data_IF_406867461650
#
_entry.id   IF_406867461650
#
_cell.length_a   1.000
_cell.length_b   1.000
_cell.length_c   1.000
_cell.angle_alpha   90.00
_cell.angle_beta   90.00
_cell.angle_gamma   90.00
#
_symmetry.space_group_name_H-M   'P 1'
#
loop_
_entity.id
_entity.type
_entity.pdbx_description
1 polymer ?
#
# COMPACT_ATOMS: atom_id res chain seq x y z
N UNK A 1 19.86 -11.12 15.88
CA UNK A 1 18.94 -12.26 14.67
C UNK A 1 20.66 -13.17 14.72
N UNK A 2 20.07 -14.40 14.16
CA UNK A 2 21.19 -15.28 13.45
C UNK A 2 21.18 -14.64 12.52
N UNK A 3 22.79 -14.79 11.21
CA UNK A 3 23.12 -14.36 10.16
C UNK A 3 21.78 -15.51 9.30
N UNK A 4 21.23 -16.57 9.73
CA UNK A 4 20.46 -17.48 8.69
C UNK A 4 18.78 -16.92 8.69
N UNK A 5 18.61 -16.02 9.70
CA UNK A 5 17.41 -15.55 10.12
C UNK A 5 17.26 -14.13 8.94
N UNK A 6 18.30 -13.36 9.03
CA UNK A 6 18.25 -12.43 7.65
C UNK A 6 18.46 -12.66 6.34
N UNK A 7 18.77 -13.84 6.29
CA UNK A 7 18.67 -14.13 4.79
C UNK A 7 17.10 -14.72 4.47
N UNK A 8 16.49 -15.34 5.25
CA UNK A 8 15.19 -15.66 5.46
C UNK A 8 14.14 -14.14 4.97
N UNK A 9 14.29 -13.57 5.98
CA UNK A 9 13.81 -12.33 5.84
C UNK A 9 14.14 -11.37 4.47
N UNK A 10 15.39 -11.56 3.81
CA UNK A 10 15.26 -10.84 2.66
C UNK A 10 15.06 -11.84 1.36
N UNK A 11 14.83 -12.75 1.56
CA UNK A 11 13.76 -13.77 0.87
C UNK A 11 12.76 -13.61 0.61
N UNK A 12 12.20 -13.45 1.75
CA UNK A 12 10.60 -13.22 1.73
C UNK A 12 9.89 -11.90 0.94
N UNK A 13 11.07 -11.04 1.52
CA UNK A 13 10.65 -9.24 1.05
C UNK A 13 10.70 -9.36 -0.33
N UNK A 14 11.85 -9.99 -0.88
CA UNK A 14 11.82 -10.16 -2.30
C UNK A 14 10.82 -10.62 -3.14
N UNK A 15 10.58 -12.11 -2.76
CA UNK A 15 8.93 -12.90 -3.20
C UNK A 15 7.99 -11.95 -2.97
N UNK A 16 7.84 -11.16 -2.17
CA UNK A 16 6.78 -10.38 -1.36
C UNK A 16 6.52 -9.28 -2.62
N UNK A 17 8.23 -8.60 -2.91
CA UNK A 17 8.14 -7.61 -3.93
C UNK A 17 7.77 -7.96 -5.48
N UNK A 18 8.26 -9.42 -5.58
CA UNK A 18 7.56 -9.76 -7.39
C UNK A 18 6.07 -9.98 -7.31
N UNK A 19 5.03 -10.02 -6.43
CA UNK A 19 4.17 -10.43 -6.13
C UNK A 19 3.32 -8.80 -6.33
N UNK A 20 3.80 -7.75 -5.28
CA UNK A 20 3.41 -6.55 -5.55
C UNK A 20 3.70 -5.85 -6.60
N UNK A 21 4.80 -6.04 -7.19
CA UNK A 21 4.71 -5.32 -8.41
C UNK A 21 4.41 -5.65 -9.72
N UNK A 22 4.10 -7.08 -9.75
CA UNK A 22 2.91 -8.04 -10.63
C UNK A 22 2.14 -7.30 -10.38
N UNK A 23 1.24 -6.93 -8.88
CA UNK A 23 -0.35 -7.06 -8.87
C UNK A 23 -0.31 -4.89 -9.50
N UNK A 24 0.95 -4.53 -9.34
CA UNK A 24 0.56 -3.37 -9.54
C UNK A 24 0.61 -3.12 -11.04
N UNK A 25 1.43 -4.00 -11.91
CA UNK A 25 1.12 -3.83 -12.91
C UNK A 25 -0.17 -3.94 -13.78
N UNK A 26 -0.68 -5.28 -13.24
CA UNK A 26 -2.16 -5.68 -13.52
C UNK A 26 -2.96 -4.52 -13.24
N UNK A 27 -3.07 -3.41 -12.38
CA UNK A 27 -3.85 -2.72 -12.41
C UNK A 27 -3.55 -1.70 -13.10
N UNK A 28 -2.29 -1.50 -13.12
CA UNK A 28 -1.80 -0.46 -14.19
C UNK A 28 -2.52 -0.27 -15.86
N UNK A 29 -2.38 -1.69 -16.19
CA UNK A 29 -3.48 -2.26 -17.63
C UNK A 29 -4.66 -2.01 -17.77
N UNK A 30 -5.39 -1.63 -16.28
CA UNK A 30 -6.90 -1.76 -16.75
C UNK A 30 -7.43 0.22 -16.95
N UNK A 31 -6.36 0.51 -16.56
CA UNK A 31 -6.55 2.06 -16.72
C UNK A 31 -5.55 2.71 -18.55
N UNK A 32 -5.35 1.77 -19.46
CA UNK A 32 -5.04 2.14 -20.42
C UNK A 32 -5.47 3.40 -21.20
N UNK A 33 -4.31 4.21 -21.47
CA UNK A 33 -4.21 5.79 -21.98
C UNK A 33 -5.40 6.42 -21.51
N UNK A 34 -5.38 6.87 -20.15
CA UNK A 34 -6.35 7.73 -19.47
C UNK A 34 -5.50 9.27 -19.32
N UNK A 35 -6.29 10.22 -19.33
CA UNK A 35 -5.61 11.46 -19.08
C UNK A 35 -4.62 12.06 -17.47
N UNK A 36 -5.89 11.43 -16.69
CA UNK A 36 -5.67 11.18 -15.42
C UNK A 36 -4.71 9.61 -14.89
N UNK A 37 -4.07 9.83 -14.36
CA UNK A 37 -3.19 8.47 -13.69
C UNK A 37 -4.21 7.37 -12.42
N UNK A 38 -5.16 7.08 -12.84
CA UNK A 38 -6.21 6.37 -12.03
C UNK A 38 -4.88 5.46 -11.19
N UNK A 39 -4.73 4.74 -12.32
CA UNK A 39 -3.73 3.26 -11.87
C UNK A 39 -3.25 3.52 -10.55
N UNK A 40 -2.16 4.71 -10.49
CA UNK A 40 -1.50 4.91 -9.79
C UNK A 40 -2.69 5.75 -8.23
N UNK A 41 -3.62 6.80 -8.74
CA UNK A 41 -3.76 6.33 -7.56
C UNK A 41 -4.37 5.44 -6.60
N UNK A 42 -5.30 4.43 -7.35
CA UNK A 42 -5.83 3.14 -7.22
C UNK A 42 -5.02 2.37 -6.06
N UNK A 43 -3.47 2.55 -6.54
CA UNK A 43 -2.59 1.40 -5.85
C UNK A 43 -2.25 2.27 -4.87
N UNK A 44 -1.87 2.92 -4.51
CA UNK A 44 -1.47 4.14 -3.53
C UNK A 44 -2.42 4.09 -2.85
N UNK A 45 -4.26 4.49 -2.84
CA UNK A 45 -4.99 4.82 -1.64
C UNK A 45 -5.14 3.24 -1.27
N UNK A 46 -5.07 1.99 -2.11
CA UNK A 46 -5.85 0.65 -1.30
C UNK A 46 -3.92 -0.08 -0.67
N UNK A 47 -3.02 0.95 -1.30
CA UNK A 47 -1.71 0.39 -0.61
C UNK A 47 -1.69 0.78 1.02
N UNK A 48 -1.83 2.57 1.30
CA UNK A 48 -2.56 2.86 2.58
C UNK A 48 -3.33 2.71 3.09
N UNK A 49 -4.77 1.82 3.05
CA UNK A 49 -6.09 0.75 3.49
C UNK A 49 -5.25 -0.62 4.29
N UNK A 50 -4.54 -0.97 3.17
CA UNK A 50 -3.89 -2.06 3.48
C UNK A 50 -2.74 -2.57 4.49
N UNK A 51 -2.06 -1.21 4.45
CA UNK A 51 -1.10 -0.82 5.16
C UNK A 51 -1.77 -0.63 6.78
N UNK A 52 -2.70 0.09 7.02
CA UNK A 52 -2.82 0.39 7.91
C UNK A 52 -3.52 -0.40 8.71
N UNK A 53 -4.61 -1.19 7.92
CA UNK A 53 -5.17 -2.41 8.31
C UNK A 53 -4.44 -3.50 9.29
N UNK A 54 -3.84 -3.83 8.22
CA UNK A 54 -2.71 -5.09 8.66
C UNK A 54 -1.93 -5.01 9.79
N UNK A 55 -1.43 -3.50 9.87
CA UNK A 55 -0.32 -2.77 10.76
C UNK A 55 -0.86 -2.48 12.10
N UNK A 56 -2.86 -3.20 12.24
CA UNK A 56 -3.26 -2.88 13.67
C UNK A 56 -4.20 -3.75 13.85
N UNK A 57 -4.47 -4.78 13.28
CA UNK A 57 -5.31 -6.21 13.40
C UNK A 57 -4.22 -6.81 14.39
N UNK A 58 -4.64 -6.94 15.35
CA UNK A 58 -3.79 -7.81 16.19
C UNK A 58 -3.95 -9.09 16.30
N UNK A 59 -5.06 -9.90 15.75
CA UNK A 59 -4.70 -11.18 15.33
C UNK A 59 -3.68 -11.57 14.00
N UNK A 60 -3.65 -10.71 13.07
CA UNK A 60 -2.47 -11.06 12.17
C UNK A 60 -1.35 -10.66 12.63
N UNK A 61 -0.82 -9.68 13.58
CA UNK A 61 0.19 -9.39 14.21
C UNK A 61 0.38 -10.95 15.13
N UNK A 62 -0.40 -11.36 15.77
CA UNK A 62 0.27 -12.39 17.15
C UNK A 62 -0.01 -13.84 16.04
N UNK A 63 -0.44 -14.09 14.76
CA UNK A 63 -0.73 -15.35 13.82
C UNK A 63 0.59 -14.98 13.07
N UNK A 64 1.43 -14.37 12.70
CA UNK A 64 2.16 -14.03 11.75
C UNK A 64 3.16 -14.05 12.04
N UNK A 65 4.01 -14.83 11.61
CA UNK A 65 5.83 -14.35 12.48
C UNK A 65 6.55 -13.34 11.49
N UNK A 66 7.04 -12.59 12.71
CA UNK A 66 7.67 -11.39 12.06
C UNK A 66 8.14 -11.20 10.62
N UNK A 67 9.49 -12.02 9.89
CA UNK A 67 9.20 -12.11 8.83
C UNK A 67 8.30 -12.21 7.58
N UNK A 68 7.46 -13.00 8.19
CA UNK A 68 5.98 -12.86 7.12
C UNK A 68 5.26 -11.26 7.02
N UNK A 69 5.18 -10.42 8.59
CA UNK A 69 4.68 -9.20 8.08
C UNK A 69 5.79 -8.07 7.34
N UNK A 70 6.60 -8.46 7.50
CA UNK A 70 7.72 -7.49 7.11
C UNK A 70 7.74 -8.02 5.53
N UNK A 71 7.57 -9.11 4.83
CA UNK A 71 7.40 -9.83 3.58
C UNK A 71 6.16 -8.91 3.21
N UNK A 72 5.03 -9.15 3.69
CA UNK A 72 3.53 -8.48 3.27
C UNK A 72 3.72 -7.23 3.15
N UNK A 73 4.47 -6.75 4.38
CA UNK A 73 4.53 -5.00 4.22
C UNK A 73 5.34 -4.12 3.40
N UNK A 74 6.87 -4.63 3.70
CA UNK A 74 7.46 -3.87 3.04
C UNK A 74 7.66 -4.43 1.83
N UNK A 75 7.62 -5.75 1.40
CA UNK A 75 7.61 -6.37 0.41
C UNK A 75 6.18 -6.60 -1.38
N UNK A 76 5.07 -7.15 -0.39
CA UNK A 76 4.30 -6.91 -1.16
C UNK A 76 3.44 -5.35 -1.36
N UNK A 77 3.36 -4.75 0.28
CA UNK A 77 2.51 -3.60 -0.45
C UNK A 77 3.54 -2.04 -0.62
N UNK A 78 4.73 -2.38 -0.15
CA UNK A 78 5.92 -1.58 -0.38
C UNK A 78 5.98 -1.69 -2.31
N UNK A 79 5.92 -2.77 -2.82
CA UNK A 79 6.52 -2.93 -4.38
C UNK A 79 4.94 -2.54 -4.82
N UNK A 80 4.09 -2.48 -4.40
CA UNK A 80 2.19 -2.54 -4.87
C UNK A 80 2.00 -1.05 -5.17
N UNK A 81 2.23 -0.47 -4.13
CA UNK A 81 2.33 1.20 -4.43
C UNK A 81 3.91 2.24 -4.61
N UNK A 82 3.55 3.11 -5.36
CA UNK A 82 4.83 3.54 -6.15
C UNK A 82 4.76 5.04 -5.75
N UNK A 83 5.70 5.52 -4.95
CA UNK A 83 5.81 7.05 -5.12
C UNK A 83 6.77 7.45 -6.24
N UNK A 84 7.33 6.94 -7.08
CA UNK A 84 8.28 7.18 -7.99
C UNK A 84 7.65 7.38 -9.64
N UNK A 85 6.70 6.93 -9.74
CA UNK A 85 5.61 7.08 -10.72
C UNK A 85 4.56 8.31 -10.32
N UNK A 86 4.22 8.17 -9.25
CA UNK A 86 3.61 9.34 -8.59
C UNK A 86 4.29 10.71 -8.98
N UNK A 87 5.34 10.83 -8.78
CA UNK A 87 6.23 12.25 -8.81
C UNK A 87 6.72 12.04 -10.47
N UNK A 88 6.43 11.15 -11.36
CA UNK A 88 6.85 11.74 -12.55
C UNK A 88 5.50 11.85 -13.10
N UNK A 89 4.04 11.30 -13.13
CA UNK A 89 2.90 11.86 -13.46
C UNK A 89 2.85 13.55 -12.51
N UNK A 90 3.11 13.42 -11.71
CA UNK A 90 2.40 14.99 -11.19
C UNK A 90 3.63 15.59 -11.37
N UNK A 91 4.89 15.71 -12.25
CA UNK A 91 5.53 16.41 -12.99
C UNK A 91 5.10 17.02 -14.34
N UNK A 92 4.98 15.86 -14.63
CA UNK A 92 3.82 16.09 -16.55
C UNK A 92 2.85 16.70 -15.93
N UNK A 93 1.81 16.34 -15.40
CA UNK A 93 0.32 17.02 -14.92
C UNK A 93 0.53 18.48 -14.77
N UNK A 94 1.43 18.68 -14.16
CA UNK A 94 1.73 20.70 -13.53
C UNK A 94 2.47 21.38 -14.55
N UNK A 95 2.97 20.43 -15.77
CA UNK A 95 3.41 21.11 -16.65
C UNK A 95 2.35 21.43 -17.92
N UNK A 96 1.82 20.31 -18.14
CA UNK A 96 0.42 20.38 -19.15
C UNK A 96 -0.62 21.12 -18.64
N UNK A 97 -1.19 20.62 -17.16
CA UNK A 97 -2.03 21.12 -16.94
C UNK A 97 -2.15 21.95 -15.31
N UNK A 98 -1.23 22.75 -15.11
CA UNK A 98 -0.77 23.51 -13.69
C UNK A 98 -2.11 22.81 -12.58
N UNK A 99 -3.62 23.41 -12.60
CA UNK A 99 -4.55 22.84 -11.77
C UNK A 99 -5.04 21.55 -11.90
N UNK A 100 -4.73 20.50 -12.67
CA UNK A 100 -5.30 19.36 -12.59
C UNK A 100 -3.59 18.17 -11.76
N UNK A 101 -2.72 18.78 -12.74
CA UNK A 101 -1.71 18.54 -11.46
C UNK A 101 -1.84 18.84 -9.58
N UNK A 102 -2.04 20.07 -9.24
CA UNK A 102 -2.18 20.16 -8.21
C UNK A 102 -2.90 19.24 -7.28
N UNK A 103 -4.32 19.80 -8.20
CA UNK A 103 -5.34 18.34 -7.90
C UNK A 103 -5.31 17.24 -7.85
N UNK A 104 -4.55 16.34 -8.75
CA UNK A 104 -3.90 15.35 -8.74
C UNK A 104 -2.83 14.65 -7.48
N UNK A 105 -2.14 15.61 -7.06
CA UNK A 105 -1.02 15.74 -6.30
C UNK A 105 -1.79 15.41 -4.54
N UNK A 106 -2.77 17.04 -4.50
CA UNK A 106 -3.81 16.72 -2.98
C UNK A 106 -4.44 15.86 -3.01
N UNK A 107 -5.44 15.75 -4.29
CA UNK A 107 -6.20 14.61 -3.83
C UNK A 107 -5.34 13.36 -3.57
N UNK A 108 -4.14 13.08 -4.05
CA UNK A 108 -3.95 11.32 -3.92
C UNK A 108 -2.97 11.18 -2.36
N UNK A 109 -2.81 12.62 -1.81
CA UNK A 109 -2.46 12.48 -0.43
C UNK A 109 -4.13 12.57 0.46
N UNK A 110 -4.50 13.39 -0.07
CA UNK A 110 -6.03 13.25 1.24
C UNK A 110 -6.95 11.83 1.38
N UNK A 111 -6.39 11.48 -0.02
CA UNK A 111 -7.48 10.23 -0.54
C UNK A 111 -6.94 9.17 0.10
N UNK A 112 -5.48 8.76 0.14
CA UNK A 112 -4.77 8.23 0.85
C UNK A 112 -4.73 8.02 2.39
N UNK A 113 -4.95 9.14 3.44
CA UNK A 113 -4.71 9.59 4.22
C UNK A 113 -6.22 9.37 4.50
N UNK A 114 -7.28 9.20 4.12
CA UNK A 114 -8.37 8.78 4.11
C UNK A 114 -8.54 7.11 4.30
N UNK A 115 -8.04 6.78 3.60
CA UNK A 115 -8.02 4.92 3.35
C UNK A 115 -7.26 4.22 4.50
N UNK A 116 -6.12 5.55 4.96
CA UNK A 116 -5.28 4.99 6.09
C UNK A 116 -5.71 5.21 7.52
N UNK A 117 -6.77 6.21 7.78
CA UNK A 117 -7.99 5.95 8.90
C UNK A 117 -8.48 5.18 8.70
N UNK A 118 -9.71 4.96 7.72
CA UNK A 118 -10.68 3.70 7.49
C UNK A 118 -9.87 2.64 7.89
N UNK A 119 -8.82 2.33 7.12
CA UNK A 119 -8.01 0.98 7.51
C UNK A 119 -7.85 0.49 8.87
N UNK A 120 -7.32 1.86 9.41
CA UNK A 120 -6.85 1.87 11.30
C UNK A 120 -8.33 1.40 11.83
N UNK A 121 -9.30 2.18 11.62
CA UNK A 121 -10.97 2.17 12.29
C UNK A 121 -11.17 0.38 11.93
N UNK A 122 -11.14 -0.05 10.80
CA UNK A 122 -11.62 -1.16 10.79
C UNK A 122 -10.96 -2.17 11.51
N UNK A 123 -9.70 -2.46 11.53
CA UNK A 123 -8.92 -3.16 12.48
C UNK A 123 -9.39 -3.03 13.59
N UNK A 124 -9.42 -1.70 14.67
CA UNK A 124 -9.54 -1.47 16.00
C UNK A 124 -11.11 -2.10 16.02
N UNK A 125 -11.57 -1.92 15.28
CA UNK A 125 -13.36 -2.44 15.77
C UNK A 125 -13.57 -3.83 15.34
N UNK A 126 -13.01 -4.39 14.91
CA UNK A 126 -12.68 -5.91 14.05
C UNK A 126 -11.81 -6.52 15.67
N UNK A 127 -10.75 -5.69 16.09
CA UNK A 127 -10.49 -6.54 17.78
C UNK A 127 -11.11 -5.59 19.06
N UNK A 128 -11.91 -5.24 19.12
CA UNK A 128 -12.73 -5.02 19.91
C UNK A 128 -14.48 -5.72 20.32
N UNK A 129 -14.34 -6.12 18.84
CA UNK A 129 -15.83 -7.28 18.91
C UNK A 129 -15.43 -8.46 19.36
N UNK A 130 -13.85 -8.95 19.65
CA UNK A 130 -13.52 -10.50 19.89
C UNK A 130 -13.34 -10.25 21.67
N UNK A 131 -13.02 -9.35 22.15
CA UNK A 131 -12.57 -8.78 23.42
C UNK A 131 -14.31 -8.95 24.25
N UNK A 132 -14.98 -8.43 23.80
CA UNK A 132 -16.44 -9.08 23.85
C UNK A 132 -17.02 -10.11 24.11
N UNK A 133 -16.37 -11.67 23.55
CA UNK A 133 -17.01 -12.92 23.72
C UNK A 133 -16.26 -13.31 24.06
N UNK A 134 -15.05 -12.81 24.89
CA UNK A 134 -14.36 -14.02 26.10
C UNK A 134 -14.80 -13.85 27.07
#
# INVERSE_FOLDING_TARGET
MSRTSTYIVIIFIGFGGAIGSIARYGVAQLFPNNSLPFGTILVNILGCFLLAFLSNHTLIKKKLPKYMILAIHTGVIGSFTTFSTFTVESLVLLTDHLLIGVAYMFGSIIFGLIACFIGYLLASRMDSSKETVE
#
